data_IF_399914651242
#
_entry.id   IF_399914651242
#
_cell.length_a   1.000
_cell.length_b   1.000
_cell.length_c   1.000
_cell.angle_alpha   90.00
_cell.angle_beta   90.00
_cell.angle_gamma   90.00
#
_symmetry.space_group_name_H-M   'P 1'
#
loop_
_entity.id
_entity.type
_entity.pdbx_description
1 polymer ?
#
# COMPACT_ATOMS: atom_id res chain seq x y z
N UNK A 1 28.83 -1.39 -34.25
CA UNK A 1 28.02 -2.08 -33.19
C UNK A 1 26.79 -1.08 -33.91
N UNK A 2 25.57 -1.14 -34.52
CA UNK A 2 24.86 -0.12 -34.86
C UNK A 2 23.64 0.29 -33.40
N UNK A 3 23.59 1.59 -33.20
CA UNK A 3 22.64 2.05 -32.00
C UNK A 3 21.49 1.14 -32.36
N UNK A 4 21.05 0.78 -33.38
CA UNK A 4 19.18 -0.12 -33.46
C UNK A 4 19.81 -1.59 -32.91
N UNK A 5 20.91 -2.20 -33.19
CA UNK A 5 21.29 -2.97 -32.61
C UNK A 5 21.03 -2.91 -31.03
N UNK A 6 22.03 -2.03 -30.61
CA UNK A 6 22.27 -2.25 -28.97
C UNK A 6 20.97 -1.97 -28.80
N UNK A 7 20.06 -1.42 -28.97
CA UNK A 7 18.64 -0.73 -28.33
C UNK A 7 17.98 -2.73 -28.25
N UNK A 8 17.98 -2.94 -29.65
CA UNK A 8 17.30 -4.01 -29.30
C UNK A 8 18.07 -5.18 -28.58
N UNK A 9 18.90 -5.50 -28.20
CA UNK A 9 19.71 -6.41 -27.45
C UNK A 9 19.26 -5.92 -26.24
N UNK A 10 19.31 -4.63 -25.57
CA UNK A 10 19.20 -4.04 -23.99
C UNK A 10 17.49 -4.36 -23.86
N UNK A 11 16.18 -4.22 -24.87
CA UNK A 11 15.24 -4.87 -24.71
C UNK A 11 14.53 -6.57 -24.58
N UNK A 12 15.61 -7.12 -25.53
CA UNK A 12 15.51 -8.40 -25.11
C UNK A 12 15.99 -9.13 -23.62
N UNK A 13 17.07 -8.23 -22.86
CA UNK A 13 17.32 -8.79 -22.02
C UNK A 13 17.01 -8.05 -20.63
N UNK A 14 15.81 -6.84 -21.04
CA UNK A 14 15.19 -6.83 -19.72
C UNK A 14 14.12 -7.45 -19.84
N UNK A 15 13.41 -8.28 -20.90
CA UNK A 15 12.05 -8.82 -21.18
C UNK A 15 12.34 -10.26 -20.28
N UNK A 16 13.73 -10.78 -20.60
CA UNK A 16 13.66 -12.48 -19.90
C UNK A 16 13.58 -12.03 -18.08
N UNK A 17 14.74 -11.12 -17.75
CA UNK A 17 14.33 -10.97 -16.07
C UNK A 17 13.42 -10.53 -15.18
N UNK A 18 11.79 -9.90 -16.03
CA UNK A 18 10.83 -9.57 -15.83
C UNK A 18 9.99 -11.25 -15.66
N UNK A 19 9.99 -11.93 -16.64
CA UNK A 19 9.69 -13.15 -16.85
C UNK A 19 10.12 -14.07 -15.84
N UNK A 20 10.77 -14.29 -15.26
CA UNK A 20 11.65 -15.13 -14.24
C UNK A 20 11.26 -14.73 -12.62
N UNK A 21 11.00 -13.57 -12.82
CA UNK A 21 10.34 -12.95 -11.54
C UNK A 21 9.26 -13.20 -11.00
N UNK A 22 8.02 -13.72 -11.64
CA UNK A 22 6.59 -14.13 -11.81
C UNK A 22 6.91 -15.70 -11.14
N UNK A 23 7.41 -16.35 -10.14
CA UNK A 23 7.23 -17.18 -9.42
C UNK A 23 6.03 -17.27 -8.61
N UNK A 24 5.21 -18.78 -8.75
CA UNK A 24 4.19 -18.71 -8.21
C UNK A 24 4.19 -19.06 -6.62
N UNK A 25 3.83 -17.77 -5.81
CA UNK A 25 4.15 -17.93 -4.56
C UNK A 25 3.46 -19.17 -3.89
N UNK A 26 3.54 -20.45 -3.28
CA UNK A 26 3.00 -21.81 -2.98
C UNK A 26 1.56 -20.93 -2.03
N UNK A 27 0.55 -21.01 -2.69
CA UNK A 27 -0.68 -20.10 -1.92
C UNK A 27 -1.14 -21.10 -0.53
N UNK A 28 -0.58 -21.01 0.71
CA UNK A 28 -0.94 -22.18 1.62
C UNK A 28 -2.51 -21.48 1.64
N UNK A 29 -3.32 -22.17 1.95
CA UNK A 29 -4.83 -22.36 1.31
C UNK A 29 -4.89 -21.86 3.34
N UNK A 30 -4.84 -20.58 3.83
CA UNK A 30 -5.63 -20.06 4.53
C UNK A 30 -6.69 -20.39 4.47
N UNK A 31 -7.46 -21.14 6.27
CA UNK A 31 -9.01 -21.50 5.97
C UNK A 31 -9.46 -20.29 5.97
N UNK A 32 -10.50 -20.52 5.45
CA UNK A 32 -11.66 -19.34 5.58
C UNK A 32 -12.44 -18.95 6.92
N UNK A 33 -11.54 -18.12 7.58
CA UNK A 33 -11.82 -17.52 9.22
C UNK A 33 -13.46 -16.84 8.70
N UNK A 34 -14.43 -18.00 9.05
CA UNK A 34 -15.73 -16.60 8.99
C UNK A 34 -15.23 -15.78 9.47
N UNK A 35 -15.60 -14.51 8.23
CA UNK A 35 -15.48 -12.93 8.41
C UNK A 35 -16.80 -12.90 8.89
N UNK A 36 -16.61 -12.57 10.47
CA UNK A 36 -17.76 -11.05 11.22
C UNK A 36 -17.81 -10.23 10.20
N UNK A 37 -19.15 -9.97 9.69
CA UNK A 37 -19.26 -8.57 8.96
C UNK A 37 -18.51 -7.57 9.37
N UNK A 38 -17.99 -6.29 8.67
CA UNK A 38 -17.37 -5.22 9.00
C UNK A 38 -18.31 -4.63 9.81
N UNK A 39 -18.21 -4.09 11.24
CA UNK A 39 -19.35 -2.69 11.52
C UNK A 39 -18.22 -1.57 11.63
N UNK A 40 -19.02 -0.73 10.85
CA UNK A 40 -18.11 0.77 10.61
C UNK A 40 -19.16 1.14 11.54
N UNK A 41 -17.97 2.52 12.56
CA UNK A 41 -19.05 3.18 13.43
C UNK A 41 -18.29 4.62 12.68
N UNK A 42 -19.24 5.56 12.70
CA UNK A 42 -18.62 7.03 11.70
C UNK A 42 -19.06 7.97 12.76
N UNK A 43 -17.95 8.28 13.39
CA UNK A 43 -18.11 9.20 14.22
C UNK A 43 -17.86 10.89 13.89
N UNK A 44 -18.64 11.41 13.62
CA UNK A 44 -18.42 13.44 13.07
C UNK A 44 -18.36 14.05 14.02
N UNK A 45 -17.33 14.89 14.05
CA UNK A 45 -16.89 15.93 14.70
C UNK A 45 -16.62 17.04 13.65
N UNK A 46 -18.02 18.11 14.17
CA UNK A 46 -17.81 19.16 13.30
C UNK A 46 -16.74 20.57 13.90
N UNK A 47 -15.60 20.40 12.82
CA UNK A 47 -14.91 22.48 13.08
C UNK A 47 -13.94 21.46 14.27
N UNK A 48 -13.06 20.20 14.03
CA UNK A 48 -12.09 20.16 15.33
C UNK A 48 -10.75 20.57 15.10
N UNK A 49 -10.55 21.41 15.76
CA UNK A 49 -9.00 22.07 14.99
C UNK A 49 -7.69 21.01 15.37
N UNK A 50 -6.76 20.96 14.38
CA UNK A 50 -5.51 20.32 14.55
C UNK A 50 -4.77 20.09 15.71
N UNK A 51 -4.90 20.95 16.94
CA UNK A 51 -4.13 20.93 18.10
C UNK A 51 -5.86 20.91 18.83
N UNK A 52 -7.14 20.41 19.33
CA UNK A 52 -8.19 20.63 20.19
C UNK A 52 -7.92 19.56 20.96
N UNK A 53 -7.14 18.34 21.04
CA UNK A 53 -7.29 17.41 21.35
C UNK A 53 -5.76 17.46 22.54
N UNK A 54 -6.50 17.33 23.93
CA UNK A 54 -5.42 17.63 24.64
C UNK A 54 -4.43 16.79 24.72
N UNK A 55 -4.18 15.92 24.37
CA UNK A 55 -3.14 14.82 24.37
C UNK A 55 -1.76 15.25 22.51
N UNK A 56 -2.25 16.61 22.31
CA UNK A 56 -1.49 17.04 21.66
C UNK A 56 -0.66 18.30 22.09
N UNK A 57 -0.52 17.97 23.26
CA UNK A 57 -0.12 19.22 23.78
C UNK A 57 -0.35 20.70 23.93
N UNK A 58 -1.47 21.12 23.43
CA UNK A 58 -2.14 22.07 23.66
C UNK A 58 -2.12 23.26 25.21
N UNK A 59 -1.50 23.33 25.87
CA UNK A 59 -1.81 23.50 26.89
C UNK A 59 -2.78 25.33 26.90
N UNK A 60 -3.39 25.66 25.70
CA UNK A 60 -4.07 26.65 26.31
C UNK A 60 -5.74 26.23 25.42
N UNK A 61 -5.90 24.99 25.45
CA UNK A 61 -7.22 24.67 26.05
C UNK A 61 -7.60 24.10 27.12
N UNK A 62 -8.60 25.08 28.10
CA UNK A 62 -8.70 24.46 28.50
C UNK A 62 -10.59 23.93 28.66
N UNK A 63 -10.60 22.79 28.52
CA UNK A 63 -12.25 22.26 28.29
C UNK A 63 -12.84 21.79 29.39
#
# INVERSE_FOLDING_TARGET
MNRRAFIKTAGWAVASTVLTGCRPASISSMQPKTERPLNVLLIMIDDLGWTDLHCQGNNRLET
#
